data_IF_025660205281
#
_entry.id   IF_025660205281
#
_cell.length_a   1.000
_cell.length_b   1.000
_cell.length_c   1.000
_cell.angle_alpha   90.00
_cell.angle_beta   90.00
_cell.angle_gamma   90.00
#
_symmetry.space_group_name_H-M   'P 1'
#
loop_
_entity.id
_entity.type
_entity.pdbx_description
1 polymer ?
#
# COMPACT_ATOMS: atom_id res chain seq x y z
N UNK A 1 -30.57 6.59 -30.90
CA UNK A 1 -30.17 6.77 -29.53
C UNK A 1 -29.11 7.41 -28.90
N UNK A 2 -29.45 8.08 -27.84
CA UNK A 2 -28.39 8.77 -27.45
C UNK A 2 -27.10 8.26 -26.71
N UNK A 3 -25.99 8.57 -27.37
CA UNK A 3 -24.73 7.41 -26.21
C UNK A 3 -24.69 8.42 -25.26
N UNK A 4 -25.23 8.45 -24.50
CA UNK A 4 -24.77 8.59 -22.83
C UNK A 4 -23.25 8.29 -22.71
N UNK A 5 -22.44 9.14 -22.70
CA UNK A 5 -20.44 8.89 -22.40
C UNK A 5 -20.35 9.28 -21.09
N UNK A 6 -20.58 7.79 -20.80
CA UNK A 6 -20.47 7.41 -19.13
C UNK A 6 -18.33 8.10 -18.84
N UNK A 7 -18.59 9.47 -18.22
CA UNK A 7 -17.22 10.02 -17.34
C UNK A 7 -16.51 8.82 -16.66
N UNK A 8 -15.06 8.95 -16.78
CA UNK A 8 -14.44 8.02 -16.37
C UNK A 8 -14.51 7.91 -14.98
N UNK A 9 -14.38 7.32 -13.75
CA UNK A 9 -14.23 7.12 -12.44
C UNK A 9 -12.73 6.82 -11.96
N UNK A 10 -12.52 7.98 -11.99
CA UNK A 10 -10.93 8.17 -11.59
C UNK A 10 -10.53 7.50 -9.69
N UNK A 11 -11.57 8.04 -9.14
CA UNK A 11 -11.58 7.06 -7.47
C UNK A 11 -12.09 5.65 -7.70
N UNK A 12 -12.79 5.17 -8.31
CA UNK A 12 -12.44 3.86 -8.50
C UNK A 12 -11.29 2.91 -9.07
N UNK A 13 -10.75 3.76 -9.90
CA UNK A 13 -9.37 3.50 -10.76
C UNK A 13 -8.49 3.54 -9.93
N UNK A 14 -8.37 4.69 -9.12
CA UNK A 14 -7.08 4.67 -7.85
C UNK A 14 -7.61 3.55 -6.32
N UNK A 15 -8.65 3.15 -6.21
CA UNK A 15 -8.81 2.42 -5.44
C UNK A 15 -8.40 0.73 -5.60
N UNK A 16 -8.90 0.60 -6.86
CA UNK A 16 -8.77 -1.36 -7.01
C UNK A 16 -7.16 -0.90 -7.71
N UNK A 17 -6.73 0.24 -8.25
CA UNK A 17 -5.44 0.00 -8.26
C UNK A 17 -4.47 -0.15 -7.12
N UNK A 18 -4.38 0.71 -5.74
CA UNK A 18 -4.01 0.85 -5.06
C UNK A 18 -4.61 -0.82 -4.03
N UNK A 19 -5.57 -0.98 -4.34
CA UNK A 19 -5.55 -2.39 -4.10
C UNK A 19 -4.96 -3.76 -4.06
N UNK A 20 -5.39 -3.99 -5.46
CA UNK A 20 -4.51 -4.94 -6.50
C UNK A 20 -2.39 -4.48 -6.43
N UNK A 21 -1.85 -3.23 -6.42
CA UNK A 21 -0.85 -3.01 -6.12
C UNK A 21 -0.12 -3.33 -5.18
N UNK A 22 -1.32 -2.93 -3.72
CA UNK A 22 -0.99 -3.33 -2.33
C UNK A 22 -1.07 -4.70 -1.82
N UNK A 23 -2.10 -5.10 -2.87
CA UNK A 23 -1.81 -6.99 -2.35
C UNK A 23 -0.75 -7.71 -2.90
N UNK A 24 -0.34 -7.09 -4.45
CA UNK A 24 1.11 -7.79 -4.64
C UNK A 24 2.46 -7.33 -4.39
N UNK A 25 2.59 -6.36 -3.32
CA UNK A 25 3.93 -6.15 -2.64
C UNK A 25 4.07 -7.26 -1.15
N UNK A 26 3.16 -7.45 -0.37
CA UNK A 26 3.50 -8.80 0.60
C UNK A 26 3.84 -9.83 -0.44
N UNK A 27 3.08 -10.35 -1.45
CA UNK A 27 3.32 -11.72 -2.07
C UNK A 27 4.83 -11.80 -2.81
N UNK A 28 5.23 -10.80 -3.43
CA UNK A 28 6.29 -10.64 -4.01
C UNK A 28 7.53 -10.06 -3.24
N UNK A 29 6.80 -9.69 -1.64
CA UNK A 29 8.13 -9.46 -0.89
C UNK A 29 8.54 -10.90 -0.03
N UNK A 30 7.95 -11.71 0.09
CA UNK A 30 7.76 -12.82 0.61
C UNK A 30 8.68 -13.54 -0.67
N UNK A 31 8.51 -13.74 -1.74
CA UNK A 31 8.88 -14.20 -2.71
C UNK A 31 10.32 -13.50 -2.90
N UNK A 32 10.78 -12.67 -2.68
CA UNK A 32 11.77 -11.93 -3.12
C UNK A 32 12.59 -12.15 -1.67
N UNK A 33 12.55 -12.30 -0.41
CA UNK A 33 12.94 -12.60 0.62
C UNK A 33 13.11 -13.82 0.45
N UNK A 34 12.32 -14.65 0.17
CA UNK A 34 13.14 -16.25 -0.44
C UNK A 34 13.88 -16.48 -1.04
N UNK A 35 14.12 -15.85 -2.21
CA UNK A 35 15.21 -15.66 -2.99
C UNK A 35 16.61 -14.84 -3.06
N UNK A 36 16.59 -14.02 -1.37
CA UNK A 36 17.11 -13.16 -1.39
C UNK A 36 18.85 -13.63 -1.78
N UNK A 37 19.21 -14.60 -1.16
CA UNK A 37 20.17 -15.45 -0.83
C UNK A 37 21.27 -16.20 -2.38
N UNK A 38 20.14 -16.31 -3.31
CA UNK A 38 20.23 -17.27 -4.56
C UNK A 38 21.40 -15.98 -5.59
N UNK A 39 21.65 -16.55 -6.55
CA UNK A 39 22.57 -15.78 -7.07
C UNK A 39 21.43 -14.62 -7.80
N UNK A 40 21.92 -13.86 -9.00
CA UNK A 40 20.75 -13.17 -9.83
C UNK A 40 20.38 -14.06 -10.78
N UNK A 41 19.33 -14.90 -10.34
CA UNK A 41 18.58 -15.71 -11.64
C UNK A 41 17.19 -14.71 -12.13
N UNK A 42 17.32 -15.33 -13.54
CA UNK A 42 16.29 -14.62 -14.27
C UNK A 42 14.40 -14.80 -13.34
N UNK A 43 14.58 -15.77 -12.59
CA UNK A 43 12.92 -15.94 -11.75
C UNK A 43 13.18 -14.71 -10.48
N UNK A 44 14.22 -14.40 -10.23
CA UNK A 44 14.83 -13.04 -8.54
C UNK A 44 14.77 -12.25 -9.21
N UNK A 45 15.27 -11.40 -10.98
CA UNK A 45 15.27 -10.42 -11.29
C UNK A 45 13.68 -9.95 -11.80
N UNK A 46 12.76 -10.77 -12.32
CA UNK A 46 11.49 -10.78 -11.98
C UNK A 46 10.36 -10.54 -11.23
N UNK A 47 10.62 -10.85 -9.96
CA UNK A 47 10.27 -10.77 -8.70
C UNK A 47 10.58 -9.59 -8.20
N UNK A 48 11.61 -9.35 -8.60
CA UNK A 48 12.17 -7.72 -8.10
C UNK A 48 11.81 -7.02 -8.55
N UNK A 49 11.72 -6.72 -9.95
CA UNK A 49 11.19 -5.90 -11.18
C UNK A 49 10.05 -6.07 -10.96
N UNK A 50 8.90 -6.68 -10.84
CA UNK A 50 7.69 -6.64 -10.69
C UNK A 50 6.98 -6.16 -9.11
N UNK A 51 8.18 -6.37 -8.11
CA UNK A 51 7.91 -6.06 -6.76
C UNK A 51 8.17 -4.63 -6.48
N UNK A 52 8.88 -4.40 -6.89
CA UNK A 52 9.71 -2.53 -7.66
C UNK A 52 8.53 -1.83 -8.62
N UNK A 53 7.98 -2.43 -9.58
CA UNK A 53 7.28 -1.57 -10.35
C UNK A 53 5.60 -1.39 -9.70
N UNK A 54 5.44 -2.82 -9.08
CA UNK A 54 4.31 -2.24 -8.22
C UNK A 54 4.07 -1.25 -7.09
N UNK A 55 5.07 -1.29 -6.72
CA UNK A 55 5.59 -0.42 -5.43
C UNK A 55 5.56 0.98 -5.89
N UNK A 56 5.98 1.88 -6.96
CA UNK A 56 5.86 2.95 -8.06
C UNK A 56 4.65 2.70 -8.01
N UNK A 57 3.78 1.94 -8.84
CA UNK A 57 2.32 2.11 -9.08
C UNK A 57 1.66 2.23 -7.45
N UNK A 58 1.82 1.64 -6.73
CA UNK A 58 1.21 2.00 -5.26
C UNK A 58 1.10 3.27 -5.08
N UNK A 59 2.66 3.80 -4.79
CA UNK A 59 3.11 5.28 -4.42
C UNK A 59 2.07 5.94 -5.28
N UNK A 60 2.14 6.04 -6.71
CA UNK A 60 1.92 6.77 -7.56
C UNK A 60 0.45 7.24 -7.28
N UNK A 61 -0.59 6.04 -7.95
CA UNK A 61 -1.93 5.25 -6.96
C UNK A 61 -2.54 6.20 -5.76
N UNK A 62 -1.28 5.94 -4.58
CA UNK A 62 -1.76 6.53 -3.41
C UNK A 62 -1.66 8.23 -3.34
N UNK A 63 -0.96 8.71 -4.19
CA UNK A 63 -1.18 10.45 -4.18
C UNK A 63 -2.29 10.81 -4.91
N UNK A 64 -2.28 10.06 -6.20
CA UNK A 64 -3.70 9.87 -6.93
C UNK A 64 -5.09 9.65 -5.97
N UNK A 65 -5.11 8.85 -5.23
CA UNK A 65 -6.13 8.66 -4.42
C UNK A 65 -6.67 9.44 -3.40
N UNK A 66 -5.81 10.24 -2.91
CA UNK A 66 -5.58 11.34 -1.78
C UNK A 66 -5.77 12.43 -2.22
N UNK A 67 -5.59 12.84 -3.61
CA UNK A 67 -6.28 13.99 -4.04
C UNK A 67 -7.68 14.28 -4.83
N UNK A 68 -7.98 12.47 -5.15
CA UNK A 68 -9.19 12.63 -5.67
C UNK A 68 -10.29 12.47 -4.99
N UNK A 69 -9.95 11.92 -3.29
CA UNK A 69 -10.53 11.62 -1.92
C UNK A 69 -10.28 13.02 -1.24
N UNK A 70 -9.84 13.79 -1.20
CA UNK A 70 -8.94 15.04 -0.57
C UNK A 70 -10.36 15.35 0.69
N UNK A 71 -11.65 15.11 -0.16
CA UNK A 71 -12.64 16.01 0.60
C UNK A 71 -13.41 15.20 1.88
N UNK A 72 -13.66 13.92 0.71
CA UNK A 72 -13.12 12.75 1.87
C UNK A 72 -12.41 13.01 3.13
N UNK A 73 -11.36 12.69 2.73
CA UNK A 73 -10.60 12.69 3.61
C UNK A 73 -10.57 13.83 4.91
N UNK A 74 -10.96 15.26 4.46
CA UNK A 74 -10.73 16.42 5.29
C UNK A 74 -12.14 16.15 5.73
N UNK A 75 -12.84 15.83 5.87
CA UNK A 75 -14.42 15.72 6.97
C UNK A 75 -14.26 14.76 7.80
N UNK A 76 -13.22 13.25 7.00
CA UNK A 76 -13.01 12.30 8.21
C UNK A 76 -12.17 13.10 9.40
N UNK A 77 -11.62 13.89 9.08
CA UNK A 77 -10.25 14.51 9.99
C UNK A 77 -10.87 15.78 10.50
N UNK A 78 -11.83 16.67 10.09
CA UNK A 78 -12.31 17.37 10.87
C UNK A 78 -13.31 16.47 11.98
N UNK A 79 -14.14 15.56 11.42
CA UNK A 79 -15.06 14.96 12.34
C UNK A 79 -14.37 14.67 13.22
N UNK A 80 -13.07 14.24 12.88
CA UNK A 80 -11.96 13.42 14.21
C UNK A 80 -11.90 14.20 14.97
N UNK A 81 -11.57 15.71 14.63
CA UNK A 81 -11.35 16.67 15.61
C UNK A 81 -11.68 16.86 16.65
N UNK A 82 -11.02 16.50 18.27
CA UNK A 82 -11.48 16.18 19.47
C UNK A 82 -11.70 14.87 19.97
N UNK A 83 -11.32 13.65 19.47
CA UNK A 83 -11.16 12.47 19.35
C UNK A 83 -9.73 12.28 19.62
N UNK A 84 -9.89 12.00 21.03
CA UNK A 84 -8.12 11.50 21.34
C UNK A 84 -7.96 10.14 21.27
N UNK A 85 -6.75 9.66 20.52
CA UNK A 85 -6.25 8.45 20.18
C UNK A 85 -6.56 7.79 21.39
N UNK A 86 -7.38 6.69 22.09
CA UNK A 86 -7.30 5.82 23.18
C UNK A 86 -5.59 5.22 23.03
N UNK A 87 -6.13 5.31 24.74
CA UNK A 87 -4.55 4.01 24.47
C UNK A 87 -4.31 2.67 24.03
N UNK A 88 -5.57 2.43 24.06
CA UNK A 88 -5.70 1.14 23.11
C UNK A 88 -5.15 1.16 21.64
N UNK A 89 -5.63 2.12 20.71
CA UNK A 89 -5.55 2.55 19.32
C UNK A 89 -3.56 3.01 19.57
N UNK A 90 -3.16 3.64 20.56
CA UNK A 90 -2.20 3.90 20.38
C UNK A 90 -1.10 2.58 20.99
N UNK A 91 -1.53 2.25 21.91
CA UNK A 91 -0.51 0.15 21.99
C UNK A 91 -0.80 -0.31 20.57
N UNK A 92 -1.84 -0.39 19.91
CA UNK A 92 -2.13 -1.41 18.69
C UNK A 92 -0.99 -0.49 17.32
N UNK A 93 -0.76 0.46 17.81
CA UNK A 93 0.10 1.03 16.60
C UNK A 93 1.55 0.80 17.15
N UNK A 94 1.92 0.90 18.42
CA UNK A 94 3.17 0.74 18.88
C UNK A 94 3.27 -0.66 18.84
N UNK A 95 2.40 -1.78 18.95
CA UNK A 95 2.63 -3.26 19.06
C UNK A 95 2.79 -3.67 17.45
N UNK A 96 2.03 -3.55 16.62
CA UNK A 96 2.09 -3.20 15.50
C UNK A 96 3.53 -2.86 14.73
N UNK A 97 3.78 -1.47 15.00
CA UNK A 97 5.42 -1.27 14.68
C UNK A 97 6.29 -2.31 15.26
N UNK A 98 6.66 -2.32 16.75
CA UNK A 98 7.19 -3.48 16.93
C UNK A 98 7.39 -4.68 16.17
N UNK A 99 6.01 -4.98 16.15
CA UNK A 99 6.21 -6.78 15.17
C UNK A 99 6.63 -6.60 14.05
N UNK A 100 6.84 -5.24 13.65
CA UNK A 100 6.98 -5.15 11.91
C UNK A 100 8.63 -5.04 11.94
N UNK A 101 9.43 -4.52 12.93
CA UNK A 101 10.78 -4.74 13.00
C UNK A 101 11.33 -5.74 14.01
N UNK A 102 10.85 -6.64 14.78
CA UNK A 102 10.84 -7.93 15.20
C UNK A 102 11.35 -8.89 13.86
N UNK A 103 9.87 -8.76 12.97
CA UNK A 103 10.04 -9.72 11.71
C UNK A 103 11.32 -9.16 10.85
N UNK A 104 11.17 -8.28 10.59
CA UNK A 104 11.81 -7.70 9.88
C UNK A 104 13.77 -7.55 10.61
N UNK A 105 13.91 -7.58 11.57
CA UNK A 105 14.97 -7.84 12.23
C UNK A 105 16.04 -9.04 11.71
N UNK A 106 15.11 -10.01 11.84
CA UNK A 106 15.23 -11.34 11.60
C UNK A 106 15.99 -11.85 10.10
N UNK A 107 15.96 -10.09 8.97
CA UNK A 107 16.90 -10.17 8.02
C UNK A 107 18.14 -9.88 8.18
N UNK A 108 18.96 -9.59 9.42
CA UNK A 108 19.69 -9.11 9.87
C UNK A 108 20.58 -10.20 10.93
N UNK A 109 19.81 -11.03 11.49
CA UNK A 109 20.48 -11.97 12.50
C UNK A 109 21.14 -13.15 11.79
#
# INVERSE_FOLDING_TARGET
MERVERKFNYRSFCSIGLFLSGLSLPLSGFINHELQLEELTPIREFWMTFHNSAGILFFILAIFHVIFNRKALINHLTKAKGTILRREALMAIVFVTLLIISISSHAFL
#
